data_IF_656788356700
#
_entry.id   IF_656788356700
#
_cell.length_a   1.000
_cell.length_b   1.000
_cell.length_c   1.000
_cell.angle_alpha   90.00
_cell.angle_beta   90.00
_cell.angle_gamma   90.00
#
_symmetry.space_group_name_H-M   'P 1'
#
loop_
_entity.id
_entity.type
_entity.pdbx_description
1 polymer ?
#
# COMPACT_ATOMS: atom_id res chain seq x y z
N UNK A 1 -21.45 -2.48 -10.10
CA UNK A 1 -21.16 -2.49 -11.78
C UNK A 1 -20.20 -2.93 -11.80
N UNK A 2 -20.39 -4.42 -12.96
CA UNK A 2 -19.02 -5.05 -12.89
C UNK A 2 -17.91 -4.51 -14.57
N UNK A 3 -16.65 -4.12 -14.04
CA UNK A 3 -15.96 -2.88 -14.79
C UNK A 3 -14.94 -4.05 -15.91
N UNK A 4 -15.10 -3.85 -16.95
CA UNK A 4 -14.38 -4.63 -17.62
C UNK A 4 -13.15 -4.00 -18.19
N UNK A 5 -11.80 -4.72 -18.47
CA UNK A 5 -10.33 -4.20 -18.82
C UNK A 5 -10.18 -4.89 -20.03
N UNK A 6 -10.14 -3.97 -21.19
CA UNK A 6 -10.20 -4.62 -22.46
C UNK A 6 -8.25 -3.86 -22.99
N UNK A 7 -7.83 -5.27 -23.68
CA UNK A 7 -6.43 -4.95 -24.19
C UNK A 7 -5.33 -5.81 -23.47
N UNK A 8 -4.28 -5.68 -23.80
CA UNK A 8 -3.02 -6.37 -23.60
C UNK A 8 -2.33 -5.77 -22.84
N UNK A 9 -0.76 -6.82 -22.67
CA UNK A 9 0.47 -5.19 -22.03
C UNK A 9 0.56 -6.05 -20.15
N UNK A 10 1.39 -5.52 -19.96
CA UNK A 10 1.91 -5.44 -18.46
C UNK A 10 0.96 -4.71 -17.58
N UNK A 11 0.63 -3.58 -17.66
CA UNK A 11 -0.61 -2.52 -17.10
C UNK A 11 -1.55 -2.95 -17.18
N UNK A 12 -2.09 -3.32 -18.12
CA UNK A 12 -3.80 -3.99 -18.42
C UNK A 12 -3.69 -5.24 -17.82
N UNK A 13 -2.34 -6.26 -17.54
CA UNK A 13 -2.80 -7.35 -16.53
C UNK A 13 -2.42 -7.21 -15.50
N UNK A 14 -1.60 -6.12 -14.97
CA UNK A 14 -2.01 -5.50 -13.44
C UNK A 14 -2.87 -5.48 -12.79
N UNK A 15 -3.89 -4.26 -13.78
CA UNK A 15 -5.20 -3.56 -13.43
C UNK A 15 -6.40 -4.78 -13.20
N UNK A 16 -6.00 -6.35 -13.99
CA UNK A 16 -7.08 -6.94 -13.81
C UNK A 16 -6.61 -7.99 -12.62
N UNK A 17 -5.64 -8.23 -12.22
CA UNK A 17 -5.00 -9.12 -11.12
C UNK A 17 -5.82 -8.07 -9.72
N UNK A 18 -5.77 -6.57 -9.99
CA UNK A 18 -5.86 -5.77 -8.52
C UNK A 18 -7.46 -5.75 -8.85
N UNK A 19 -8.02 -5.86 -10.10
CA UNK A 19 -9.63 -6.09 -10.00
C UNK A 19 -9.94 -6.96 -8.80
N UNK A 20 -9.65 -8.36 -9.52
CA UNK A 20 -9.58 -9.64 -8.76
C UNK A 20 -10.10 -9.57 -7.47
N UNK A 21 -8.23 -8.78 -7.25
CA UNK A 21 -8.20 -8.72 -5.61
C UNK A 21 -9.14 -7.66 -4.96
N UNK A 22 -9.75 -6.76 -5.81
CA UNK A 22 -10.95 -6.13 -4.71
C UNK A 22 -11.69 -6.37 -4.65
N UNK A 23 -12.47 -7.70 -5.55
CA UNK A 23 -13.96 -8.24 -5.08
C UNK A 23 -13.48 -8.95 -3.69
N UNK A 24 -12.17 -9.51 -3.31
CA UNK A 24 -12.40 -10.12 -2.27
C UNK A 24 -12.48 -9.28 -0.73
N UNK A 25 -11.21 -7.80 -1.20
CA UNK A 25 -10.96 -6.75 0.15
C UNK A 25 -11.67 -5.63 -0.25
N UNK A 26 -11.50 -5.24 0.81
CA UNK A 26 -12.84 -3.50 0.63
C UNK A 26 -11.91 -3.16 2.64
N UNK A 27 -11.77 -2.34 2.66
CA UNK A 27 -11.41 -1.18 3.74
C UNK A 27 -12.53 -0.80 4.36
N UNK A 28 -12.41 -1.03 5.96
CA UNK A 28 -13.59 0.15 6.28
C UNK A 28 -13.26 0.96 7.34
N UNK A 29 -13.95 1.34 8.42
CA UNK A 29 -13.28 2.73 9.32
C UNK A 29 -12.52 2.06 10.50
N UNK A 30 -13.00 0.45 10.85
CA UNK A 30 -12.29 0.01 11.75
C UNK A 30 -11.40 -0.90 11.33
N UNK A 31 -11.69 -1.14 10.02
CA UNK A 31 -10.27 -1.94 9.13
C UNK A 31 -9.80 -1.51 8.17
N UNK A 32 -9.09 -0.47 7.78
CA UNK A 32 -9.16 0.43 6.41
C UNK A 32 -7.99 -0.28 5.60
N UNK A 33 -7.79 -0.44 4.25
CA UNK A 33 -7.07 -0.60 3.38
C UNK A 33 -5.63 -0.36 3.42
N UNK A 34 -4.90 -0.98 3.16
CA UNK A 34 -3.74 -0.30 3.11
C UNK A 34 -3.25 -0.58 1.60
N UNK A 35 -3.30 -0.23 0.74
CA UNK A 35 -2.56 -0.26 -0.66
C UNK A 35 -1.50 0.26 -0.63
N UNK A 36 -0.98 -0.51 -1.48
CA UNK A 36 0.59 -0.12 -2.09
C UNK A 36 0.79 0.27 -3.62
N UNK A 37 1.12 1.44 -3.83
CA UNK A 37 1.43 1.42 -5.39
C UNK A 37 3.26 1.17 -5.71
N UNK A 38 3.16 0.91 -6.69
CA UNK A 38 4.62 0.39 -7.04
C UNK A 38 4.94 0.92 -7.96
N UNK A 39 5.67 1.69 -8.32
CA UNK A 39 6.51 2.01 -9.76
C UNK A 39 8.04 2.01 -9.75
N UNK A 40 8.73 2.13 -10.95
CA UNK A 40 10.35 1.57 -11.21
C UNK A 40 11.17 2.46 -9.91
N UNK A 41 10.69 3.64 -9.85
CA UNK A 41 11.45 4.20 -8.89
C UNK A 41 10.81 4.47 -7.42
N UNK A 42 9.56 4.78 -7.05
CA UNK A 42 9.05 4.90 -5.66
C UNK A 42 8.03 4.13 -5.96
N UNK A 43 7.75 3.80 -4.35
CA UNK A 43 6.56 2.93 -3.43
C UNK A 43 5.72 4.35 -2.88
N UNK A 44 4.70 3.97 -2.73
CA UNK A 44 3.60 4.89 -2.47
C UNK A 44 3.02 3.69 -1.25
N UNK A 45 2.41 4.32 -0.34
CA UNK A 45 1.48 3.69 0.52
C UNK A 45 0.02 4.72 1.10
N UNK A 46 -0.87 4.13 0.75
CA UNK A 46 -2.18 4.42 1.28
C UNK A 46 -3.09 3.80 2.25
N UNK A 47 -3.68 4.41 3.32
CA UNK A 47 -4.66 3.41 4.40
C UNK A 47 -5.96 4.25 3.85
N UNK A 48 -6.39 4.16 3.49
CA UNK A 48 -7.93 4.16 2.71
C UNK A 48 -9.40 3.64 3.45
N UNK A 49 -10.11 4.23 3.67
CA UNK A 49 -11.40 3.80 4.41
C UNK A 49 -12.22 3.90 2.78
N UNK A 50 -12.50 2.89 2.46
CA UNK A 50 -13.35 2.50 1.23
C UNK A 50 -14.70 3.15 1.77
N UNK A 51 -15.31 2.73 2.35
CA UNK A 51 -16.45 3.63 3.23
C UNK A 51 -17.21 5.01 2.88
N UNK A 52 -16.26 5.79 2.92
CA UNK A 52 -15.99 7.24 2.84
C UNK A 52 -15.18 7.23 1.66
N UNK A 53 -14.43 7.00 1.15
CA UNK A 53 -13.70 7.23 0.11
C UNK A 53 -12.53 8.25 0.39
N UNK A 54 -12.07 7.80 1.88
CA UNK A 54 -11.29 8.99 2.40
C UNK A 54 -9.62 8.25 2.91
N UNK A 55 -8.41 8.64 2.20
CA UNK A 55 -7.12 8.67 2.86
C UNK A 55 -7.20 8.74 4.20
N UNK A 56 -6.57 7.96 5.12
CA UNK A 56 -6.23 8.33 6.75
C UNK A 56 -4.97 8.68 6.65
N UNK A 57 -3.90 8.10 6.08
CA UNK A 57 -2.82 8.41 6.72
C UNK A 57 -1.88 7.67 4.91
N UNK A 58 -0.91 8.40 4.51
CA UNK A 58 -0.30 8.19 3.30
C UNK A 58 1.28 8.25 3.84
N UNK A 59 2.26 7.47 3.01
CA UNK A 59 3.68 7.92 3.29
C UNK A 59 4.19 7.55 1.66
N UNK A 60 5.25 7.91 0.91
CA UNK A 60 5.76 8.13 0.08
C UNK A 60 7.32 8.01 0.18
N UNK A 61 8.01 7.43 -1.13
CA UNK A 61 9.80 7.52 -0.95
C UNK A 61 9.76 9.07 -1.85
N UNK A 62 8.70 9.51 -2.41
CA UNK A 62 8.77 11.04 -2.56
C UNK A 62 9.02 12.06 -1.50
N UNK A 63 9.55 11.37 -0.17
CA UNK A 63 9.12 12.25 0.58
C UNK A 63 10.63 12.63 1.16
N UNK A 64 10.92 13.94 1.47
CA UNK A 64 12.65 14.25 1.70
C UNK A 64 13.42 13.44 2.05
N UNK A 65 12.88 13.30 3.62
CA UNK A 65 13.22 12.48 4.28
C UNK A 65 13.81 10.79 3.78
N UNK A 66 12.99 9.95 3.26
CA UNK A 66 13.05 9.30 2.62
C UNK A 66 13.86 9.29 0.92
N UNK A 67 13.86 10.46 0.26
CA UNK A 67 14.49 10.68 -0.47
C UNK A 67 16.46 11.06 -0.38
N UNK A 68 16.73 11.16 1.19
CA UNK A 68 18.00 11.69 1.81
C UNK A 68 18.33 10.21 1.88
N UNK A 69 17.57 9.05 2.46
CA UNK A 69 17.80 8.21 3.49
C UNK A 69 18.74 7.30 2.13
N UNK A 70 19.99 6.86 2.96
CA UNK A 70 20.52 6.03 2.20
C UNK A 70 20.57 4.70 2.30
N UNK A 71 19.87 4.22 1.02
CA UNK A 71 19.72 2.79 1.28
C UNK A 71 19.20 2.79 -0.21
N UNK A 72 18.97 1.32 -0.28
CA UNK A 72 18.42 0.97 -1.82
C UNK A 72 16.68 0.62 -1.77
N UNK A 73 15.93 0.40 -2.71
CA UNK A 73 14.72 0.05 -2.56
C UNK A 73 14.09 -0.44 -2.01
N UNK A 74 14.54 -1.89 -1.64
CA UNK A 74 14.21 -2.38 -0.86
C UNK A 74 14.20 -1.91 0.70
N UNK A 75 14.95 -1.28 1.35
CA UNK A 75 15.05 -0.34 2.27
C UNK A 75 14.36 0.46 2.40
N UNK A 76 14.40 1.53 1.35
CA UNK A 76 13.14 2.49 1.14
C UNK A 76 11.78 1.91 1.51
N UNK A 77 11.86 0.83 0.53
CA UNK A 77 9.99 0.54 0.86
C UNK A 77 9.54 0.41 2.15
N UNK A 78 10.91 -0.65 3.06
CA UNK A 78 10.34 -1.10 4.45
C UNK A 78 10.33 0.46 5.38
N UNK A 79 11.03 1.06 4.97
CA UNK A 79 10.82 2.79 5.94
C UNK A 79 8.98 3.73 5.60
N UNK A 80 9.28 3.45 3.86
CA UNK A 80 7.57 3.79 3.66
C UNK A 80 6.37 3.24 4.77
N UNK A 81 6.71 1.40 4.81
CA UNK A 81 5.78 0.76 5.59
C UNK A 81 5.94 1.26 6.94
N UNK A 82 7.07 1.98 7.44
CA UNK A 82 7.00 1.94 8.83
C UNK A 82 6.63 3.23 9.11
N UNK A 83 6.77 4.19 8.55
CA UNK A 83 6.14 5.35 8.46
C UNK A 83 4.63 5.71 8.45
N UNK A 84 3.88 5.08 7.72
CA UNK A 84 2.67 4.73 6.92
C UNK A 84 2.39 3.98 8.08
N UNK A 85 2.78 2.70 9.30
CA UNK A 85 1.56 2.53 10.16
C UNK A 85 2.31 3.38 11.65
N UNK A 86 3.24 4.42 11.18
CA UNK A 86 3.38 5.30 12.37
C UNK A 86 1.91 6.40 12.40
N UNK A 87 1.98 6.77 11.01
CA UNK A 87 0.77 7.83 10.75
C UNK A 87 -0.22 6.79 11.15
N UNK A 88 -1.12 5.70 10.34
CA UNK A 88 -2.14 5.29 11.02
C UNK A 88 -2.45 5.38 12.18
N UNK A 89 -1.26 4.74 13.20
CA UNK A 89 -1.45 4.80 14.33
C UNK A 89 -1.87 5.80 15.33
N UNK A 90 -1.38 7.24 14.74
CA UNK A 90 -1.47 8.73 15.43
C UNK A 90 -3.16 8.70 15.20
N UNK A 91 -3.75 8.52 13.40
CA UNK A 91 -5.40 8.51 13.37
C UNK A 91 -6.35 7.33 14.17
N UNK A 92 -5.63 6.85 14.63
CA UNK A 92 -6.25 5.86 15.52
C UNK A 92 -6.94 4.22 14.61
N UNK A 93 -5.69 4.22 14.03
CA UNK A 93 -5.89 2.68 13.08
C UNK A 93 -4.76 1.99 13.65
N UNK A 94 -5.57 0.57 14.35
CA UNK A 94 -4.78 -0.21 14.52
C UNK A 94 -4.43 -1.90 13.72
N UNK A 95 -5.71 -1.66 12.48
CA UNK A 95 -5.25 -2.78 11.96
C UNK A 95 -6.11 -2.58 10.29
N UNK A 96 -5.00 -3.01 9.49
CA UNK A 96 -5.82 -2.96 7.89
C UNK A 96 -5.53 -3.95 7.17
N UNK A 97 -6.85 -3.74 6.46
CA UNK A 97 -6.51 -5.31 5.21
C UNK A 97 -5.21 -4.45 3.62
N UNK A 98 -4.19 -5.83 3.75
CA UNK A 98 -3.66 -4.98 3.07
C UNK A 98 -3.92 -5.54 1.71
N UNK A 99 -3.16 -4.48 0.90
CA UNK A 99 -3.71 -4.22 -0.84
C UNK A 99 -2.14 -3.73 -1.46
N UNK A 100 -1.82 -5.23 -2.09
CA UNK A 100 -0.23 -5.44 -2.91
C UNK A 100 -0.56 -4.32 -4.10
N UNK A 101 -1.40 -4.26 -4.59
CA UNK A 101 -2.11 -3.33 -6.04
C UNK A 101 -1.96 -3.72 -7.12
N UNK A 102 -2.08 -5.22 -7.13
CA UNK A 102 -1.89 -6.07 -8.37
C UNK A 102 -0.52 -6.98 -8.82
N UNK A 103 0.27 -6.21 -7.51
CA UNK A 103 1.57 -6.72 -7.57
C UNK A 103 1.97 -7.98 -6.60
N UNK A 104 3.13 -8.81 -7.26
CA UNK A 104 3.22 -9.94 -6.41
C UNK A 104 3.83 -9.48 -5.08
N UNK A 105 3.01 -10.05 -3.54
CA UNK A 105 4.10 -10.08 -2.52
C UNK A 105 5.72 -10.29 -2.50
N UNK A 106 6.26 -9.85 -2.72
CA UNK A 106 7.78 -10.14 -2.91
C UNK A 106 8.25 -8.99 -3.03
N UNK A 107 10.03 -8.67 -2.55
CA UNK A 107 10.47 -7.70 -2.73
C UNK A 107 10.16 -6.30 -2.04
N UNK A 108 9.79 -4.96 -2.75
CA UNK A 108 9.79 -4.00 -2.69
C UNK A 108 8.43 -4.13 -1.78
N UNK A 109 7.46 -4.68 -2.86
CA UNK A 109 5.58 -4.77 -1.87
C UNK A 109 5.80 -5.50 -0.65
N UNK A 110 6.72 -6.50 -0.18
CA UNK A 110 6.36 -7.74 0.66
C UNK A 110 7.14 -6.42 1.82
N UNK A 111 8.78 -5.77 1.62
CA UNK A 111 9.09 -4.49 2.66
C UNK A 111 8.52 -3.86 3.31
N UNK A 112 7.17 -3.09 2.37
CA UNK A 112 6.55 -2.49 3.28
C UNK A 112 5.54 -2.95 4.09
N UNK A 113 4.83 -4.35 3.55
CA UNK A 113 4.56 -4.99 4.61
C UNK A 113 5.19 -5.39 6.29
N UNK A 114 6.15 -5.55 5.76
CA UNK A 114 6.88 -6.38 7.08
C UNK A 114 7.57 -4.74 7.92
N UNK A 115 7.74 -3.76 7.30
CA UNK A 115 7.61 -2.24 7.88
C UNK A 115 6.78 -1.56 8.83
N UNK A 116 5.28 -1.92 8.18
CA UNK A 116 4.37 -1.54 8.83
C UNK A 116 4.12 -2.50 10.27
N UNK A 117 4.42 -3.94 10.31
CA UNK A 117 4.02 -5.27 11.04
C UNK A 117 5.06 -4.48 12.22
N UNK A 118 6.33 -4.56 12.09
CA UNK A 118 7.32 -3.95 12.86
C UNK A 118 7.03 -3.07 13.24
N UNK A 119 6.46 -1.69 13.13
CA UNK A 119 6.06 -0.56 13.63
C UNK A 119 4.56 -1.04 14.24
N UNK A 120 3.81 -1.76 14.41
CA UNK A 120 2.73 -2.55 15.24
C UNK A 120 1.64 -2.69 14.60
N UNK A 121 1.33 -2.27 13.60
CA UNK A 121 0.14 -2.44 12.84
C UNK A 121 -0.07 -3.92 12.00
N UNK A 122 -1.16 -4.11 12.58
CA UNK A 122 -1.62 -5.40 12.23
C UNK A 122 -2.43 -5.67 10.81
N UNK A 123 -2.17 -6.88 10.41
CA UNK A 123 -1.90 -6.90 8.64
C UNK A 123 -2.88 -8.28 8.47
#
# INVERSE_FOLDING_TARGET
>A
MAIKILGKGKAVAKQRRHLRLRKKISGTAARPRLVVTRSNRHMVAQVVDDTVGKTVASASTLEADLRAFDGDKVAKARKVGELVAARAKSAGVESVVFDRGGNKYHGRVAAVADGARDAGLAL
#
